data_IF_255398279597
#
_entry.id   IF_255398279597
#
_cell.length_a   1.000
_cell.length_b   1.000
_cell.length_c   1.000
_cell.angle_alpha   90.00
_cell.angle_beta   90.00
_cell.angle_gamma   90.00
#
_symmetry.space_group_name_H-M   'P 1'
#
loop_
_entity.id
_entity.type
_entity.pdbx_description
1 polymer ?
#
# COMPACT_ATOMS: atom_id res chain seq x y z
N UNK A 1 21.78 6.76 4.71
CA UNK A 1 21.62 5.81 3.27
C UNK A 1 22.28 4.29 3.38
N UNK A 2 22.26 3.20 4.04
CA UNK A 2 22.34 2.14 3.91
C UNK A 2 22.58 1.57 2.53
N UNK A 3 23.36 0.53 2.12
CA UNK A 3 23.83 -0.35 0.58
C UNK A 3 24.12 -1.95 1.64
N UNK A 4 22.88 -2.37 0.86
CA UNK A 4 23.23 -3.76 1.19
C UNK A 4 23.62 -4.55 -0.03
N UNK A 5 24.13 -6.06 -0.36
CA UNK A 5 23.88 -6.21 -1.58
C UNK A 5 23.79 -7.59 -1.57
N UNK A 6 23.45 -8.20 -0.33
CA UNK A 6 23.62 -9.53 0.05
C UNK A 6 22.26 -9.77 0.47
N UNK A 7 21.26 -10.68 -0.49
CA UNK A 7 19.66 -10.36 0.15
C UNK A 7 19.16 -11.17 1.25
N UNK A 8 20.07 -12.24 1.88
CA UNK A 8 19.74 -12.46 3.65
C UNK A 8 19.86 -11.28 4.47
N UNK A 9 21.02 -10.98 3.95
CA UNK A 9 21.51 -9.64 5.25
C UNK A 9 20.63 -8.30 4.55
N UNK A 10 19.93 -8.43 3.66
CA UNK A 10 18.99 -7.30 3.23
C UNK A 10 18.19 -7.65 4.23
N UNK A 11 17.28 -8.69 4.54
CA UNK A 11 16.20 -9.28 5.44
C UNK A 11 16.65 -8.58 6.79
N UNK A 12 17.43 -9.09 7.30
CA UNK A 12 17.95 -8.83 8.65
C UNK A 12 17.90 -7.33 9.04
N UNK A 13 18.31 -6.53 8.18
CA UNK A 13 19.02 -4.83 7.82
C UNK A 13 17.43 -4.40 8.11
N UNK A 14 16.77 -4.85 7.13
CA UNK A 14 15.25 -4.24 6.96
C UNK A 14 14.29 -4.17 8.45
N UNK A 15 14.33 -5.64 9.15
CA UNK A 15 14.11 -6.03 10.48
C UNK A 15 14.50 -4.82 11.25
N UNK A 16 15.75 -4.34 11.27
CA UNK A 16 15.99 -3.23 12.44
C UNK A 16 15.11 -2.15 13.08
N UNK A 17 14.36 -1.88 11.98
CA UNK A 17 13.39 -0.93 12.15
C UNK A 17 13.92 0.82 12.04
N UNK A 18 15.08 1.06 11.26
CA UNK A 18 16.26 2.14 11.22
C UNK A 18 15.90 2.81 10.52
N UNK A 19 14.82 2.32 9.40
CA UNK A 19 15.02 2.59 7.62
C UNK A 19 13.45 3.42 7.77
N UNK A 20 13.18 4.75 7.62
CA UNK A 20 12.08 5.11 6.65
C UNK A 20 11.25 4.78 5.83
N UNK A 21 11.85 4.11 4.48
CA UNK A 21 11.98 3.45 3.18
C UNK A 21 12.62 2.45 2.85
N UNK A 22 12.31 1.67 2.52
CA UNK A 22 13.38 0.40 1.02
C UNK A 22 13.21 0.65 -0.08
N UNK A 23 14.68 0.55 -0.49
CA UNK A 23 14.51 0.31 -2.01
C UNK A 23 15.60 -0.67 -2.29
N UNK A 24 14.24 -1.46 -2.73
CA UNK A 24 14.64 -3.09 -3.43
C UNK A 24 14.88 -3.70 -4.57
N UNK A 25 16.35 -3.97 -4.76
CA UNK A 25 16.23 -4.54 -6.24
C UNK A 25 16.07 -5.63 -6.23
N UNK A 26 15.52 -6.43 -7.44
CA UNK A 26 14.78 -7.49 -7.75
C UNK A 26 15.46 -8.59 -7.72
N UNK A 27 17.03 -7.80 -8.77
CA UNK A 27 18.50 -8.75 -8.94
C UNK A 27 19.55 -8.74 -7.85
N UNK A 28 19.09 -9.14 -6.81
CA UNK A 28 20.23 -9.64 -5.40
C UNK A 28 20.70 -10.79 -5.76
N UNK A 29 21.96 -10.58 -5.19
CA UNK A 29 22.89 -12.14 -4.96
C UNK A 29 21.81 -13.21 -3.92
N UNK A 30 22.11 -14.04 -3.49
CA UNK A 30 21.56 -14.80 -2.72
C UNK A 30 20.33 -14.94 -2.55
N UNK A 31 19.63 -14.32 -2.37
CA UNK A 31 17.85 -14.17 -2.33
C UNK A 31 17.41 -12.99 -2.90
N UNK A 32 16.32 -13.51 -3.91
CA UNK A 32 15.71 -12.22 -4.83
C UNK A 32 15.12 -11.53 -4.41
N UNK A 33 14.56 -9.95 -4.73
CA UNK A 33 14.12 -9.03 -4.01
C UNK A 33 12.12 -9.32 -4.01
N UNK A 34 11.93 -10.53 -4.62
CA UNK A 34 10.41 -11.33 -4.48
C UNK A 34 10.10 -11.63 -3.02
N UNK A 35 11.29 -13.13 -2.64
CA UNK A 35 11.41 -13.68 -1.66
C UNK A 35 11.56 -12.57 -0.29
N UNK A 36 12.89 -11.48 -0.37
CA UNK A 36 12.92 -10.42 0.43
C UNK A 36 11.60 -9.76 0.93
N UNK A 37 10.94 -9.26 -0.11
CA UNK A 37 9.56 -8.80 -0.03
C UNK A 37 8.57 -9.27 0.69
N UNK A 38 8.38 -9.88 0.17
CA UNK A 38 7.42 -10.84 1.02
C UNK A 38 7.62 -11.46 2.64
N UNK A 39 8.79 -11.57 3.06
CA UNK A 39 9.41 -12.09 3.81
C UNK A 39 9.33 -10.91 5.16
N UNK A 40 9.65 -9.41 4.58
CA UNK A 40 9.54 -8.49 5.26
C UNK A 40 7.98 -7.62 5.64
N UNK A 41 7.39 -7.77 4.71
CA UNK A 41 6.34 -7.09 4.62
C UNK A 41 5.45 -7.13 5.63
N UNK A 42 5.48 -8.10 6.41
CA UNK A 42 4.02 -8.59 7.51
C UNK A 42 4.98 -8.10 8.60
N UNK A 43 5.89 -7.63 8.57
CA UNK A 43 6.77 -7.37 10.03
C UNK A 43 7.36 -5.67 9.48
N UNK A 44 6.89 -5.10 8.45
CA UNK A 44 7.71 -3.28 8.47
C UNK A 44 6.67 -2.78 8.07
N UNK A 45 6.45 -1.73 8.44
CA UNK A 45 5.32 -0.44 7.84
C UNK A 45 6.05 0.51 7.00
N UNK A 46 7.10 0.50 6.99
CA UNK A 46 7.48 1.21 5.89
C UNK A 46 7.75 1.13 4.18
N UNK A 47 7.21 1.87 3.69
CA UNK A 47 7.22 1.95 2.01
C UNK A 47 8.28 1.09 1.60
N UNK A 48 8.01 0.41 0.68
CA UNK A 48 9.04 -0.68 -0.07
C UNK A 48 8.69 -0.37 -1.51
N UNK A 49 9.84 0.08 -1.94
CA UNK A 49 9.60 0.51 -3.55
C UNK A 49 10.86 -0.43 -4.52
N UNK A 50 10.17 -1.43 -5.18
CA UNK A 50 10.60 -2.45 -5.82
C UNK A 50 11.52 -1.34 -7.21
N UNK A 51 13.07 -1.78 -7.60
CA UNK A 51 13.80 -1.14 -8.28
C UNK A 51 14.02 -2.48 -8.94
N UNK A 52 13.75 -2.55 -10.61
CA UNK A 52 13.28 -3.26 -11.52
C UNK A 52 14.27 -3.76 -12.69
N UNK A 53 14.95 -4.31 -13.67
CA UNK A 53 15.15 -4.23 -15.02
C UNK A 53 13.79 -4.95 -15.87
N UNK A 54 12.88 -5.41 -15.21
CA UNK A 54 12.15 -6.17 -15.61
C UNK A 54 10.82 -5.16 -16.22
N UNK A 55 10.30 -5.43 -17.19
CA UNK A 55 9.28 -4.41 -17.36
C UNK A 55 7.87 -4.80 -17.90
N UNK A 56 7.67 -6.08 -17.97
CA UNK A 56 6.59 -7.15 -18.13
C UNK A 56 5.45 -6.49 -17.44
N UNK A 57 4.52 -5.78 -17.84
CA UNK A 57 3.30 -6.22 -16.99
C UNK A 57 3.33 -7.23 -15.74
N UNK A 58 3.35 -8.49 -16.07
CA UNK A 58 3.62 -9.29 -14.54
C UNK A 58 4.23 -9.56 -13.86
N UNK A 59 5.50 -9.20 -14.14
CA UNK A 59 6.64 -8.71 -13.02
C UNK A 59 6.23 -7.59 -12.08
N UNK A 60 5.58 -6.73 -12.43
CA UNK A 60 5.25 -5.68 -11.71
C UNK A 60 3.82 -5.53 -10.60
N UNK A 61 2.90 -6.70 -11.41
CA UNK A 61 1.62 -7.57 -10.93
C UNK A 61 2.05 -7.94 -9.01
N UNK A 62 3.27 -9.13 -9.68
CA UNK A 62 3.94 -9.90 -8.65
C UNK A 62 4.65 -9.30 -7.94
N UNK A 63 5.21 -8.52 -7.89
CA UNK A 63 6.03 -7.24 -6.79
C UNK A 63 5.18 -6.59 -5.91
N UNK A 64 3.94 -5.91 -6.75
CA UNK A 64 2.97 -5.02 -5.68
C UNK A 64 2.20 -6.11 -5.21
N UNK A 65 1.78 -7.65 -5.64
CA UNK A 65 1.38 -8.94 -5.23
C UNK A 65 1.74 -9.11 -4.04
N UNK A 66 3.41 -9.06 -3.70
CA UNK A 66 3.94 -9.47 -2.84
C UNK A 66 4.17 -8.28 -1.49
N UNK A 67 3.59 -7.22 -1.90
CA UNK A 67 3.32 -6.22 -0.43
C UNK A 67 4.12 -4.81 -1.07
N UNK A 68 5.14 -4.43 -2.45
CA UNK A 68 5.41 -3.52 -2.71
C UNK A 68 4.87 -2.61 -2.67
N UNK A 69 4.88 -0.85 -2.53
CA UNK A 69 3.98 -0.12 -2.56
C UNK A 69 4.12 0.85 -3.53
N UNK A 70 5.46 0.41 -4.31
CA UNK A 70 5.56 1.30 -5.78
C UNK A 70 6.57 0.12 -6.98
N UNK A 71 6.69 0.29 -7.93
CA UNK A 71 8.40 -0.11 -8.74
C UNK A 71 8.50 0.53 -9.11
N UNK A 72 9.87 0.80 -9.78
CA UNK A 72 10.54 1.21 -10.64
C UNK A 72 11.38 0.60 -11.81
N UNK A 73 11.31 0.91 -12.81
CA UNK A 73 11.87 0.15 -14.06
C UNK A 73 12.99 0.62 -14.37
N UNK A 74 14.11 -0.18 -14.59
CA UNK A 74 15.56 0.28 -15.16
C UNK A 74 15.28 0.53 -16.34
N UNK A 75 16.26 1.35 -17.20
CA UNK A 75 16.79 2.36 -16.70
C UNK A 75 15.92 3.51 -16.04
N UNK A 76 16.46 3.92 -15.43
CA UNK A 76 15.55 5.41 -14.52
C UNK A 76 16.24 6.87 -14.60
N UNK A 77 15.02 7.79 -14.26
CA UNK A 77 16.10 9.11 -14.34
C UNK A 77 16.41 9.35 -13.05
N UNK A 78 17.33 9.43 -12.43
CA UNK A 78 17.43 10.30 -10.81
C UNK A 78 16.50 10.69 -10.73
N UNK A 79 15.88 11.72 -11.80
CA UNK A 79 15.08 12.78 -10.65
C UNK A 79 13.67 12.12 -10.52
N UNK A 80 13.82 11.31 -10.94
CA UNK A 80 11.94 10.29 -11.03
C UNK A 80 12.09 9.72 -10.20
N UNK A 81 13.50 8.56 -9.79
CA UNK A 81 13.61 7.97 -8.30
C UNK A 81 13.33 9.01 -7.19
N UNK A 82 14.16 10.35 -7.19
CA UNK A 82 14.07 11.07 -5.95
C UNK A 82 12.74 11.65 -5.65
N UNK A 83 12.04 11.51 -6.81
CA UNK A 83 10.98 12.21 -6.92
C UNK A 83 9.77 11.13 -5.91
N UNK A 84 9.53 9.86 -6.21
CA UNK A 84 9.15 8.99 -5.74
C UNK A 84 9.59 8.69 -4.48
N UNK A 85 10.51 8.79 -4.53
CA UNK A 85 11.10 8.10 -2.86
C UNK A 85 10.61 9.76 -2.01
N UNK A 86 10.32 10.60 -2.58
CA UNK A 86 10.13 11.88 -1.25
C UNK A 86 8.67 12.18 -1.57
N UNK A 87 7.81 11.68 -2.40
CA UNK A 87 6.49 11.30 -2.42
C UNK A 87 6.04 10.68 -0.96
N UNK A 88 6.88 9.27 -0.74
CA UNK A 88 6.52 7.77 0.04
C UNK A 88 7.15 8.28 1.16
N UNK A 89 8.18 9.43 1.56
CA UNK A 89 8.80 9.50 2.56
C UNK A 89 7.93 10.72 3.48
N UNK A 90 7.52 11.43 2.84
CA UNK A 90 6.58 12.85 2.85
C UNK A 90 5.36 12.16 3.37
N UNK A 91 4.28 11.29 2.74
CA UNK A 91 3.47 10.33 3.44
C UNK A 91 3.55 9.83 4.06
N UNK A 92 4.42 8.80 4.56
CA UNK A 92 4.80 8.17 5.50
C UNK A 92 4.91 8.91 6.76
N UNK A 93 5.73 10.34 6.76
CA UNK A 93 5.81 11.09 7.61
C UNK A 93 4.56 12.10 8.21
N UNK A 94 3.57 12.10 7.52
CA UNK A 94 1.99 12.82 7.81
C UNK A 94 1.76 11.58 8.26
N UNK A 95 1.83 10.21 8.10
CA UNK A 95 0.73 8.90 9.00
C UNK A 95 1.44 9.42 10.11
N UNK A 96 2.64 8.99 10.24
CA UNK A 96 3.41 8.86 11.62
C UNK A 96 3.20 9.83 12.54
N UNK A 97 3.47 10.72 11.86
CA UNK A 97 3.31 12.48 13.23
C UNK A 97 2.01 12.59 13.50
N UNK A 98 0.73 12.27 12.82
CA UNK A 98 -0.16 12.82 12.97
C UNK A 98 -1.20 11.87 13.85
N UNK A 99 -0.53 10.49 14.27
CA UNK A 99 -0.90 9.99 15.17
C UNK A 99 -1.08 10.16 16.88
N UNK A 100 -0.53 11.40 17.11
CA UNK A 100 -0.22 11.98 18.66
C UNK A 100 -1.99 11.81 19.15
N UNK A 101 -2.59 11.41 20.17
CA UNK A 101 -3.72 12.00 20.33
C UNK A 101 -3.88 13.30 20.99
N UNK A 102 -4.10 14.34 19.79
CA UNK A 102 -4.64 15.66 20.27
C UNK A 102 -6.01 15.35 21.20
N UNK A 103 -5.62 15.16 23.24
CA UNK A 103 -7.04 15.88 23.63
C UNK A 103 -8.41 16.33 23.02
N UNK A 104 -9.03 15.75 23.10
CA UNK A 104 -10.07 16.17 22.79
C UNK A 104 -11.72 15.03 22.59
N UNK A 105 -12.31 14.68 23.87
CA UNK A 105 -13.36 13.81 23.68
C UNK A 105 -14.79 13.83 22.87
N UNK A 106 -14.57 14.96 22.01
CA UNK A 106 -16.10 14.98 21.44
C UNK A 106 -16.21 14.75 19.71
N UNK A 107 -15.20 14.06 19.58
CA UNK A 107 -14.39 13.20 18.24
C UNK A 107 -15.05 12.04 17.48
N UNK A 108 -14.90 11.06 18.70
CA UNK A 108 -14.34 9.65 18.51
C UNK A 108 -15.55 8.71 17.60
N UNK A 109 -16.34 8.99 17.89
CA UNK A 109 -18.03 8.63 16.66
C UNK A 109 -17.38 8.96 15.21
N UNK A 110 -16.86 10.06 14.88
CA UNK A 110 -16.88 10.63 13.42
C UNK A 110 -15.41 10.16 12.70
N UNK A 111 -14.60 9.38 13.78
CA UNK A 111 -13.28 8.47 12.98
C UNK A 111 -13.21 7.53 13.06
N UNK A 112 -14.48 6.89 12.97
CA UNK A 112 -14.37 5.27 12.75
C UNK A 112 -15.22 5.23 11.74
N UNK A 113 -15.48 4.12 10.47
CA UNK A 113 -16.59 3.78 9.40
C UNK A 113 -16.42 2.01 9.70
N UNK A 114 -17.72 2.23 10.31
CA UNK A 114 -18.52 0.66 10.06
C UNK A 114 -18.83 0.43 8.65
N UNK A 115 -18.77 -1.01 8.47
CA UNK A 115 -18.83 -1.44 7.15
C UNK A 115 -18.39 -3.37 7.19
N UNK A 116 -20.18 -3.78 7.32
CA UNK A 116 -20.27 -5.04 7.35
C UNK A 116 -19.33 -5.69 7.98
N UNK A 117 -18.78 -5.76 9.32
CA UNK A 117 -17.96 -6.10 10.35
C UNK A 117 -16.71 -5.75 10.80
N UNK A 118 -16.50 -4.48 9.51
CA UNK A 118 -15.25 -3.94 9.70
C UNK A 118 -15.31 -2.53 10.08
N UNK A 119 -14.58 -2.53 11.05
CA UNK A 119 -14.01 -0.97 11.74
C UNK A 119 -13.11 -0.65 11.24
N UNK A 120 -12.80 0.78 10.47
CA UNK A 120 -12.21 1.64 10.24
C UNK A 120 -11.54 3.07 10.59
N UNK A 121 -10.47 2.58 11.56
CA UNK A 121 -10.18 3.95 12.49
C UNK A 121 -9.06 5.24 11.29
N UNK A 122 -9.42 6.23 11.12
CA UNK A 122 -9.27 6.57 10.44
C UNK A 122 -7.76 8.04 10.56
N UNK A 123 -8.51 7.81 12.11
CA UNK A 123 -7.19 8.87 12.65
C UNK A 123 -5.84 7.68 13.24
N UNK A 124 -5.84 6.39 13.99
CA UNK A 124 -5.48 5.93 14.33
C UNK A 124 -4.79 4.61 13.00
N UNK A 125 -5.40 4.71 11.75
CA UNK A 125 -5.13 4.03 10.47
C UNK A 125 -4.64 2.38 11.00
N UNK A 126 -5.69 2.05 11.89
CA UNK A 126 -5.66 0.53 11.91
C UNK A 126 -7.43 0.15 11.71
N UNK A 127 -7.42 -1.06 11.37
CA UNK A 127 -8.40 -1.39 10.52
C UNK A 127 -8.82 -2.69 11.27
N UNK A 128 -10.43 -3.31 11.85
CA UNK A 128 -10.37 -4.45 12.80
C UNK A 128 -11.48 -5.06 11.96
N UNK A 129 -11.61 -6.24 12.30
CA UNK A 129 -12.76 -7.47 11.51
C UNK A 129 -12.90 -8.02 12.94
N UNK A 130 -14.58 -8.26 13.53
CA UNK A 130 -14.73 -8.22 14.41
C UNK A 130 -14.41 -8.23 16.21
N UNK A 131 -13.57 -7.13 15.89
CA UNK A 131 -13.03 -6.83 16.84
C UNK A 131 -11.41 -7.41 16.90
N UNK A 132 -10.41 -7.73 16.03
CA UNK A 132 -9.24 -8.32 15.53
C UNK A 132 -8.48 -7.15 14.69
N UNK A 133 -7.63 -7.00 15.36
CA UNK A 133 -6.57 -5.85 14.55
C UNK A 133 -6.36 -6.33 13.43
N UNK A 134 -6.44 -5.93 12.00
CA UNK A 134 -6.02 -6.40 10.51
C UNK A 134 -4.52 -5.32 10.27
N UNK A 135 -3.80 -6.17 9.72
CA UNK A 135 -2.55 -5.28 9.60
C UNK A 135 -2.85 -4.24 7.92
N UNK A 136 -2.93 -3.16 7.49
CA UNK A 136 -2.75 -2.97 6.33
C UNK A 136 -1.45 -1.86 5.84
N UNK A 137 -0.23 -2.83 5.16
CA UNK A 137 0.58 -1.39 5.01
C UNK A 137 -0.40 -0.08 4.10
N UNK A 138 0.15 1.15 4.33
CA UNK A 138 -0.44 2.54 3.82
C UNK A 138 -0.91 2.43 3.23
N UNK A 139 -0.60 1.60 1.48
CA UNK A 139 -1.30 2.30 0.32
C UNK A 139 -2.52 1.31 0.46
N UNK A 140 -2.59 -0.30 0.86
CA UNK A 140 -3.88 -0.33 0.96
C UNK A 140 -4.70 0.04 2.20
N UNK A 141 -4.09 0.68 3.12
CA UNK A 141 -5.33 1.90 4.31
C UNK A 141 -6.10 3.03 2.98
N UNK A 142 -5.00 3.71 2.73
CA UNK A 142 -5.71 4.90 2.28
C UNK A 142 -6.61 4.36 1.04
N UNK A 143 -6.50 3.42 0.18
CA UNK A 143 -7.12 3.11 -0.74
C UNK A 143 -8.56 2.20 -0.26
N UNK A 144 -8.49 1.63 0.80
CA UNK A 144 -9.74 1.68 1.80
C UNK A 144 -10.44 2.68 2.47
N UNK A 145 -9.66 3.22 3.10
CA UNK A 145 -10.20 4.82 3.61
C UNK A 145 -11.15 5.43 2.38
N UNK A 146 -10.10 6.16 1.50
CA UNK A 146 -10.46 6.68 0.11
C UNK A 146 -12.06 6.05 -0.30
N UNK A 147 -12.17 4.87 -0.43
CA UNK A 147 -13.48 4.29 -1.06
C UNK A 147 -14.48 4.41 0.17
N UNK A 148 -14.30 3.74 1.27
CA UNK A 148 -15.16 3.78 2.51
C UNK A 148 -15.54 5.49 2.43
N UNK A 149 -15.00 6.49 2.81
CA UNK A 149 -15.13 7.92 2.71
C UNK A 149 -15.81 8.21 1.86
N UNK A 150 -16.13 7.39 0.66
CA UNK A 150 -17.27 8.02 -0.67
C UNK A 150 -17.88 6.54 -0.87
N UNK A 151 -18.66 6.15 -0.04
CA UNK A 151 -19.13 4.55 -0.33
C UNK A 151 -20.55 4.84 -1.50
N UNK A 152 -20.72 4.02 -2.41
CA UNK A 152 -22.05 3.75 -3.45
C UNK A 152 -21.20 4.66 -4.55
N UNK A 153 -20.21 5.52 -4.34
CA UNK A 153 -19.72 5.99 -5.63
C UNK A 153 -18.61 5.12 -6.60
N UNK A 154 -18.70 5.14 -7.48
CA UNK A 154 -17.49 4.27 -8.99
C UNK A 154 -16.70 5.28 -9.14
N UNK A 155 -15.35 4.51 -9.01
CA UNK A 155 -14.42 5.34 -9.37
C UNK A 155 -13.96 4.61 -10.42
N UNK A 156 -13.00 5.01 -11.14
CA UNK A 156 -11.94 4.97 -11.92
C UNK A 156 -10.70 4.01 -11.72
N UNK A 157 -10.05 3.09 -12.26
CA UNK A 157 -8.53 3.03 -12.04
C UNK A 157 -7.34 4.44 -11.99
N UNK A 158 -7.89 5.12 -12.96
CA UNK A 158 -7.24 6.22 -13.16
C UNK A 158 -7.27 7.54 -12.44
N UNK A 159 -8.88 7.48 -11.50
CA UNK A 159 -9.31 8.28 -10.49
C UNK A 159 -8.33 8.15 -9.35
N UNK A 160 -8.25 6.80 -8.70
CA UNK A 160 -8.15 6.00 -7.61
C UNK A 160 -6.41 6.21 -7.75
N UNK A 161 -5.73 5.73 -8.80
CA UNK A 161 -4.25 5.61 -8.28
C UNK A 161 -3.78 7.17 -8.47
N UNK A 162 -4.24 8.40 -9.21
CA UNK A 162 -4.22 9.77 -9.07
C UNK A 162 -4.69 10.09 -7.46
N UNK A 163 -5.58 9.77 -7.10
CA UNK A 163 -6.12 10.05 -6.00
C UNK A 163 -5.18 9.62 -4.71
N UNK A 164 -4.61 8.01 -4.96
CA UNK A 164 -3.86 7.69 -4.03
C UNK A 164 -2.30 7.91 -4.64
N UNK A 165 -1.94 7.94 -5.32
CA UNK A 165 -0.36 7.97 -5.67
C UNK A 165 -0.35 9.32 -6.23
N UNK A 166 -0.79 10.15 -6.70
CA UNK A 166 -0.39 11.34 -6.99
C UNK A 166 -0.47 11.89 -8.11
N UNK A 167 -0.58 13.35 -8.94
CA UNK A 167 -0.74 13.48 -10.25
C UNK A 167 0.57 13.13 -11.26
N UNK A 168 1.55 13.40 -10.38
CA UNK A 168 3.06 13.58 -10.90
C UNK A 168 3.49 12.57 -10.75
N UNK A 169 2.92 10.88 -10.34
CA UNK A 169 3.37 9.76 -10.45
C UNK A 169 3.23 8.81 -12.02
N UNK A 170 4.10 8.60 -12.31
CA UNK A 170 4.13 8.01 -13.77
C UNK A 170 4.44 6.44 -13.70
N UNK A 171 2.63 6.10 -13.21
CA UNK A 171 2.49 4.57 -12.76
C UNK A 171 1.33 4.08 -13.56
N UNK A 172 0.99 2.73 -13.32
CA UNK A 172 0.06 1.83 -14.03
C UNK A 172 -0.94 1.36 -13.40
N UNK A 173 -2.67 2.13 -14.00
CA UNK A 173 -3.48 1.77 -13.16
C UNK A 173 -3.68 0.30 -12.67
N UNK A 174 -2.90 -0.84 -13.16
CA UNK A 174 -2.67 -2.21 -12.72
C UNK A 174 -2.56 -2.24 -11.04
N UNK A 175 -1.39 -0.96 -10.43
CA UNK A 175 -1.12 -1.37 -9.33
C UNK A 175 -2.34 -0.79 -8.18
N UNK A 176 -3.54 -0.49 -9.09
CA UNK A 176 -4.63 -0.26 -8.33
C UNK A 176 -5.36 -1.57 -8.02
N UNK A 177 -5.33 -2.45 -8.97
CA UNK A 177 -6.03 -3.49 -9.29
C UNK A 177 -5.40 -4.13 -8.54
N UNK A 178 -4.28 -4.46 -8.28
CA UNK A 178 -3.31 -5.41 -7.35
C UNK A 178 -3.59 -5.24 -5.71
N UNK A 179 -3.86 -3.55 -5.67
CA UNK A 179 -3.93 -3.21 -4.12
C UNK A 179 -5.62 -3.62 -4.00
N UNK A 180 -6.69 -3.49 -4.54
CA UNK A 180 -8.17 -4.00 -4.43
C UNK A 180 -8.22 -5.37 -3.80
N UNK A 181 -7.65 -6.04 -4.74
CA UNK A 181 -7.34 -7.33 -4.58
C UNK A 181 -6.78 -7.95 -2.85
N UNK A 182 -5.43 -7.49 -2.77
CA UNK A 182 -5.23 -7.51 -1.81
C UNK A 182 -5.81 -7.01 -0.20
N UNK A 183 -6.70 -5.80 -0.62
CA UNK A 183 -7.87 -5.53 0.74
C UNK A 183 -8.73 -6.63 0.43
N UNK A 184 -9.36 -7.08 -0.61
CA UNK A 184 -10.77 -8.32 -0.31
C UNK A 184 -10.20 -9.41 0.24
N UNK A 185 -8.83 -9.89 0.08
CA UNK A 185 -8.10 -10.76 0.74
C UNK A 185 -7.99 -11.03 2.14
N UNK A 186 -8.48 -9.29 2.86
CA UNK A 186 -8.32 -9.22 4.06
C UNK A 186 -9.70 -8.98 4.28
N UNK A 187 -10.44 -8.04 4.04
CA UNK A 187 -12.04 -7.84 4.23
C UNK A 187 -12.87 -8.36 3.84
N UNK A 188 -12.80 -9.41 2.93
CA UNK A 188 -14.05 -9.90 2.11
C UNK A 188 -14.13 -11.51 2.59
N UNK A 189 -15.09 -12.00 2.93
CA UNK A 189 -15.31 -13.10 3.21
C UNK A 189 -14.72 -14.35 1.80
N UNK A 190 -15.38 -13.86 0.97
CA UNK A 190 -15.04 -14.55 -0.20
C UNK A 190 -14.56 -13.53 -1.25
N UNK A 191 -12.86 -13.16 -1.31
CA UNK A 191 -12.61 -12.52 -2.11
C UNK A 191 -12.50 -12.48 -3.82
N UNK A 192 -13.10 -13.74 -3.97
CA UNK A 192 -13.42 -14.02 -5.42
C UNK A 192 -14.67 -13.27 -5.89
N UNK A 193 -15.66 -13.35 -5.01
CA UNK A 193 -16.76 -12.83 -4.93
C UNK A 193 -17.27 -11.54 -4.11
N UNK A 194 -16.73 -10.82 -4.20
CA UNK A 194 -16.29 -9.45 -3.00
C UNK A 194 -17.79 -8.82 -3.09
N UNK A 195 -18.64 -8.44 -1.63
CA UNK A 195 -19.30 -7.92 -1.88
C UNK A 195 -19.47 -6.38 -0.95
N UNK A 196 -18.16 -6.00 -0.46
CA UNK A 196 -17.94 -4.50 0.28
C UNK A 196 -16.86 -3.89 -1.00
N UNK A 197 -16.11 -4.31 -2.08
CA UNK A 197 -15.50 -3.53 -2.72
C UNK A 197 -15.98 -4.21 -4.07
N UNK A 198 -16.92 -3.84 -4.98
CA UNK A 198 -17.26 -4.50 -6.10
C UNK A 198 -16.48 -3.96 -7.16
N UNK A 199 -16.29 -4.93 -8.21
CA UNK A 199 -15.76 -4.83 -9.81
C UNK A 199 -17.50 -3.72 -10.51
N UNK A 200 -17.19 -2.88 -10.75
CA UNK A 200 -17.92 -2.06 -12.20
C UNK A 200 -17.16 -2.17 -12.99
N UNK A 201 -17.61 -3.32 -13.84
CA UNK A 201 -17.38 -3.45 -15.39
C UNK A 201 -17.19 -2.53 -16.41
N UNK A 202 -15.79 -2.48 -16.73
CA UNK A 202 -16.04 -1.15 -17.87
C UNK A 202 -15.83 0.72 -17.21
N UNK A 203 -15.93 0.42 -15.65
CA UNK A 203 -16.33 1.79 -14.88
C UNK A 203 -15.33 1.46 -14.11
N UNK A 204 -14.73 0.87 -13.14
CA UNK A 204 -13.55 0.95 -11.58
C UNK A 204 -14.16 0.05 -10.74
N UNK A 205 -14.32 0.28 -9.63
CA UNK A 205 -14.37 -0.17 -8.13
C UNK A 205 -15.79 0.82 -7.64
N UNK A 206 -16.29 0.42 -6.65
CA UNK A 206 -17.09 0.63 -5.59
C UNK A 206 -17.02 0.33 -4.31
N UNK A 207 -17.16 0.73 -3.34
CA UNK A 207 -17.11 0.43 -2.05
C UNK A 207 -18.90 -0.14 -1.68
N UNK A 208 -19.70 -0.83 -1.20
CA UNK A 208 -21.08 -0.93 -1.03
C UNK A 208 -20.86 -0.73 0.62
N UNK A 209 -22.07 0.00 0.85
CA UNK A 209 -22.14 0.58 2.16
C UNK A 209 -23.84 0.38 2.21
#
# INVERSE_FOLDING_TARGET
>A
TRIESDGEQAVELALTGEFDLILLDLMLPGKNGYDICREIRDKVDVPILMVTARTESIDKVLGLGLGADDYISKPFDPAELVARVKSHLNRYERLTKNGEPQNGTEGREKDVIKIDGIEIHTRSWKVFRDGEEIRFPNREFELLKFLAMNPNIVFSKEELFEKIWGYDYVGDSVTVTVHINRIREKIEEDSKNPKIIETVWGAGYRLNR
#
